data_IF_477549509797
#
_entry.id   IF_477549509797
#
_cell.length_a   1.000
_cell.length_b   1.000
_cell.length_c   1.000
_cell.angle_alpha   90.00
_cell.angle_beta   90.00
_cell.angle_gamma   90.00
#
_symmetry.space_group_name_H-M   'P 1'
#
loop_
_entity.id
_entity.type
_entity.pdbx_description
1 polymer ?
#
# COMPACT_ATOMS: atom_id res chain seq x y z
N UNK A 1 13.25 -10.74 -14.07
CA UNK A 1 12.41 -11.70 -13.40
C UNK A 1 11.90 -11.27 -12.10
N UNK A 2 10.24 -11.39 -12.84
CA UNK A 2 8.95 -10.85 -12.05
C UNK A 2 9.27 -12.07 -11.03
N UNK A 3 8.95 -11.64 -9.92
CA UNK A 3 8.39 -12.91 -8.97
C UNK A 3 6.94 -12.17 -8.44
N UNK A 4 6.13 -12.98 -8.92
CA UNK A 4 4.65 -12.96 -8.75
C UNK A 4 4.58 -13.60 -7.40
N UNK A 5 4.60 -12.52 -6.16
CA UNK A 5 4.69 -13.27 -4.98
C UNK A 5 2.32 -13.28 -4.79
N UNK A 6 2.44 -14.68 -4.99
CA UNK A 6 1.15 -15.01 -4.58
C UNK A 6 1.71 -14.93 -2.62
N UNK A 7 0.09 -14.92 -1.97
CA UNK A 7 0.67 -15.23 -0.57
C UNK A 7 0.82 -16.68 0.11
N UNK A 8 0.92 -17.37 -1.05
CA UNK A 8 1.25 -18.82 -0.48
C UNK A 8 3.17 -19.19 -0.48
N UNK A 9 3.72 -17.96 -1.07
CA UNK A 9 4.97 -18.21 -1.16
C UNK A 9 5.78 -18.30 0.73
N UNK A 10 4.93 -17.58 1.52
CA UNK A 10 5.80 -16.89 2.39
C UNK A 10 4.03 -16.70 3.56
N UNK A 11 4.23 -18.11 4.25
CA UNK A 11 3.62 -18.56 5.68
C UNK A 11 3.91 -17.45 6.77
N UNK A 12 4.77 -16.45 6.61
CA UNK A 12 5.29 -14.99 7.23
C UNK A 12 4.69 -13.80 6.94
N UNK A 13 3.74 -13.32 7.67
CA UNK A 13 3.03 -12.09 7.59
C UNK A 13 1.61 -12.19 8.11
N UNK A 14 1.56 -10.72 8.43
CA UNK A 14 0.11 -10.38 9.31
C UNK A 14 -1.23 -11.25 8.20
N UNK A 15 -0.98 -10.60 7.27
CA UNK A 15 -2.11 -10.89 5.52
C UNK A 15 -2.01 -12.23 5.76
N UNK A 16 -1.05 -12.82 5.42
CA UNK A 16 -1.23 -14.10 5.47
C UNK A 16 -1.86 -15.54 6.86
N UNK A 17 -1.43 -15.00 7.84
CA UNK A 17 -1.86 -15.25 9.11
C UNK A 17 -3.59 -14.99 9.04
N UNK A 18 -4.03 -13.79 8.42
CA UNK A 18 -4.94 -13.01 9.00
C UNK A 18 -6.17 -14.40 7.93
N UNK A 19 -5.60 -14.66 6.34
CA UNK A 19 -6.42 -14.97 5.40
C UNK A 19 -6.67 -16.50 5.38
N UNK A 20 -5.55 -17.21 6.71
CA UNK A 20 -5.75 -18.23 7.23
C UNK A 20 -6.86 -18.42 8.15
N UNK A 21 -6.50 -17.77 9.28
CA UNK A 21 -7.71 -17.56 10.51
C UNK A 21 -8.94 -16.85 10.29
N UNK A 22 -9.00 -16.07 9.64
CA UNK A 22 -10.21 -15.55 9.44
C UNK A 22 -11.34 -16.34 8.45
N UNK A 23 -12.06 -16.98 8.74
CA UNK A 23 -12.87 -17.76 8.31
C UNK A 23 -13.85 -17.12 7.14
N UNK A 24 -14.29 -15.52 6.94
CA UNK A 24 -14.61 -15.17 5.65
C UNK A 24 -13.65 -15.33 4.68
N UNK A 25 -12.28 -15.08 4.68
CA UNK A 25 -11.32 -14.73 4.67
C UNK A 25 -10.19 -15.73 3.63
N UNK A 26 -10.56 -17.05 4.45
CA UNK A 26 -10.03 -18.34 4.04
C UNK A 26 -10.26 -18.73 2.59
N UNK A 27 -11.33 -18.33 1.98
CA UNK A 27 -11.89 -19.13 0.56
C UNK A 27 -11.32 -17.87 -0.06
N UNK A 28 -11.11 -16.57 0.17
CA UNK A 28 -10.48 -15.09 -0.39
C UNK A 28 -9.24 -15.76 -1.02
N UNK A 29 -8.72 -15.64 -2.06
CA UNK A 29 -7.34 -15.35 -2.35
C UNK A 29 -7.43 -14.20 -2.67
N UNK A 30 -6.57 -13.57 -1.83
CA UNK A 30 -6.08 -11.68 -1.92
C UNK A 30 -5.65 -11.57 -3.37
N UNK A 31 -6.80 -10.89 -4.10
CA UNK A 31 -6.84 -10.40 -5.12
C UNK A 31 -5.61 -9.40 -5.97
N UNK A 32 -4.47 -9.89 -5.74
CA UNK A 32 -3.41 -9.04 -6.10
C UNK A 32 -3.30 -8.79 -7.15
N UNK A 33 -3.84 -9.46 -8.31
CA UNK A 33 -4.27 -8.86 -9.99
C UNK A 33 -5.10 -7.42 -10.07
N UNK A 34 -5.56 -7.06 -9.27
CA UNK A 34 -6.24 -6.00 -8.73
C UNK A 34 -6.36 -4.59 -8.20
N UNK A 35 -4.33 -5.07 -7.61
CA UNK A 35 -3.80 -3.70 -6.85
C UNK A 35 -3.26 -2.91 -7.69
N UNK A 36 -2.77 -2.04 -8.08
CA UNK A 36 -1.88 -0.60 -8.31
C UNK A 36 -1.19 -0.41 -7.57
N UNK A 37 -0.06 -0.46 -8.26
CA UNK A 37 1.48 -0.13 -7.40
C UNK A 37 1.14 1.57 -7.82
N UNK A 38 1.43 2.24 -7.15
CA UNK A 38 1.43 3.37 -6.62
C UNK A 38 2.68 3.91 -7.14
N UNK A 39 4.03 3.33 -6.67
CA UNK A 39 4.99 3.44 -6.77
C UNK A 39 6.07 2.53 -6.76
N UNK A 40 7.39 2.97 -6.79
CA UNK A 40 8.81 2.03 -6.41
C UNK A 40 9.76 2.85 -6.56
N UNK A 41 10.31 3.03 -5.40
CA UNK A 41 11.97 3.50 -5.17
C UNK A 41 12.42 2.95 -4.24
N UNK A 42 13.94 2.98 -4.12
CA UNK A 42 14.76 1.96 -3.01
C UNK A 42 14.64 3.20 -1.74
N UNK A 43 14.77 4.18 -1.73
CA UNK A 43 14.93 4.67 -0.59
C UNK A 43 13.18 4.36 0.21
N UNK A 44 13.03 4.09 1.52
CA UNK A 44 12.30 4.33 2.34
C UNK A 44 11.53 5.69 2.27
N UNK A 45 12.04 6.62 2.54
CA UNK A 45 11.07 7.53 3.21
C UNK A 45 10.78 8.33 1.80
N UNK A 46 11.59 7.77 0.35
CA UNK A 46 10.77 8.62 -0.91
C UNK A 46 9.04 7.84 -0.95
N UNK A 47 8.91 6.78 -0.91
CA UNK A 47 7.91 5.41 -0.64
C UNK A 47 7.03 6.42 0.33
N UNK A 48 7.60 6.53 1.32
CA UNK A 48 6.43 7.00 2.44
C UNK A 48 5.76 8.65 2.41
N UNK A 49 6.37 8.96 1.79
CA UNK A 49 6.17 10.65 1.22
C UNK A 49 5.25 10.94 0.02
N UNK A 50 5.40 9.45 -0.89
CA UNK A 50 4.54 9.29 -1.94
C UNK A 50 3.58 8.85 -1.31
N UNK A 51 3.02 7.49 -0.49
CA UNK A 51 2.45 7.11 0.26
C UNK A 51 1.73 8.15 0.43
N UNK A 52 1.96 9.21 1.84
CA UNK A 52 1.18 10.28 2.57
C UNK A 52 0.36 10.97 1.28
N UNK A 53 1.32 11.78 0.00
CA UNK A 53 0.86 12.51 -0.33
C UNK A 53 -0.25 11.38 -1.09
N UNK A 54 -0.60 10.63 -1.61
CA UNK A 54 -1.64 9.53 -1.78
C UNK A 54 -2.80 9.13 -1.14
N UNK A 55 -2.36 9.25 -0.01
CA UNK A 55 -3.37 9.09 1.19
C UNK A 55 -4.64 10.38 1.29
N UNK A 56 -3.42 11.23 1.27
CA UNK A 56 -3.94 12.87 1.28
C UNK A 56 -4.99 13.15 0.51
N UNK A 57 -4.60 12.48 -0.69
CA UNK A 57 -5.43 13.29 -2.01
C UNK A 57 -6.63 12.32 -2.23
N UNK A 58 -6.80 10.90 -1.83
CA UNK A 58 -7.96 10.01 -1.81
C UNK A 58 -8.91 10.38 -0.53
N UNK A 59 -8.37 10.92 0.21
CA UNK A 59 -9.12 11.44 1.56
C UNK A 59 -10.09 9.99 2.21
N UNK A 60 -11.21 10.67 2.07
CA UNK A 60 -12.74 9.19 2.92
C UNK A 60 -12.37 7.77 2.03
N UNK A 61 -11.93 7.77 0.97
CA UNK A 61 -11.11 6.80 -0.17
C UNK A 61 -10.17 5.69 0.27
N UNK A 62 -9.60 6.12 1.42
CA UNK A 62 -8.00 5.41 1.74
C UNK A 62 -8.45 5.57 3.38
N UNK A 63 -8.34 3.75 3.51
CA UNK A 63 -8.66 3.88 4.75
C UNK A 63 -7.10 3.73 5.79
N UNK A 64 -6.33 3.73 4.93
CA UNK A 64 -4.68 3.39 5.81
C UNK A 64 -4.56 5.32 6.70
N UNK A 65 -3.55 5.60 7.26
CA UNK A 65 -3.07 6.53 7.76
C UNK A 65 -1.60 6.65 7.93
N UNK A 66 -0.83 7.65 6.80
CA UNK A 66 0.13 8.27 6.53
C UNK A 66 1.40 7.96 7.48
N UNK A 67 2.66 7.18 7.10
CA UNK A 67 3.75 6.96 7.90
C UNK A 67 4.73 8.22 8.42
N UNK A 68 4.30 9.06 8.09
CA UNK A 68 4.83 10.65 7.38
C UNK A 68 3.64 11.46 7.17
N UNK A 69 3.74 12.58 8.34
CA UNK A 69 2.75 14.04 8.11
C UNK A 69 3.64 14.98 7.36
N UNK A 70 2.42 15.32 6.03
CA UNK A 70 3.14 16.58 5.09
C UNK A 70 2.31 17.70 5.02
N UNK A 71 2.99 18.74 5.04
CA UNK A 71 2.37 20.16 5.75
C UNK A 71 1.55 20.38 3.92
N UNK A 72 0.76 21.34 4.17
CA UNK A 72 -0.09 21.90 2.97
C UNK A 72 1.20 22.09 1.69
N UNK A 73 1.72 22.73 2.12
CA UNK A 73 2.53 23.42 1.00
C UNK A 73 3.64 22.02 0.54
N UNK A 74 3.65 21.23 1.17
CA UNK A 74 4.76 20.15 0.67
C UNK A 74 3.31 19.14 -0.49
N UNK A 75 2.27 19.15 0.60
CA UNK A 75 1.33 18.49 -0.57
C UNK A 75 1.33 19.12 -1.79
N UNK A 76 0.97 20.70 -1.75
CA UNK A 76 1.27 21.38 -3.09
C UNK A 76 2.15 20.93 -4.13
N UNK A 77 3.08 21.15 -4.06
CA UNK A 77 4.55 21.15 -4.29
C UNK A 77 4.96 19.48 -4.96
N UNK A 78 4.14 18.37 -4.57
CA UNK A 78 4.05 17.67 -4.61
C UNK A 78 2.66 16.81 -5.75
N UNK A 79 1.85 17.40 -5.62
CA UNK A 79 0.29 17.56 -6.63
C UNK A 79 0.71 17.94 -8.07
N UNK A 80 1.91 18.52 -8.34
CA UNK A 80 2.11 19.36 -9.64
C UNK A 80 2.95 18.34 -10.16
N UNK A 81 3.70 17.09 -9.26
CA UNK A 81 4.86 16.32 -9.88
C UNK A 81 4.32 14.65 -9.89
N UNK A 82 3.28 14.53 -9.00
CA UNK A 82 3.00 12.93 -9.32
C UNK A 82 1.11 12.89 -9.90
#
# INVERSE_FOLDING_TARGET
>A
LERKATAEDKRSGNLAIHCRDCSPCRRISPTFKETDILAKNLNQLTREIIEAATIIKLKDECVSTPSVALLDKECSFLSASI
#
